data_IF_873291328886
#
_entry.id   IF_873291328886
#
_cell.length_a   1.000
_cell.length_b   1.000
_cell.length_c   1.000
_cell.angle_alpha   90.00
_cell.angle_beta   90.00
_cell.angle_gamma   90.00
#
_symmetry.space_group_name_H-M   'P 1'
#
loop_
_entity.id
_entity.type
_entity.pdbx_description
1 polymer ?
#
# COMPACT_ATOMS: atom_id res chain seq x y z
N UNK A 1 -27.98 -8.50 2.99
CA UNK A 1 -27.63 -9.16 1.61
C UNK A 1 -25.99 -9.09 1.96
N UNK A 2 -25.53 -10.07 1.64
CA UNK A 2 -23.88 -9.65 1.60
C UNK A 2 -23.57 -10.88 0.09
N UNK A 3 -22.95 -10.22 -0.56
CA UNK A 3 -22.59 -10.09 -1.92
C UNK A 3 -21.27 -10.52 -1.85
N UNK A 4 -21.30 -11.64 -2.45
CA UNK A 4 -19.79 -12.50 -2.74
C UNK A 4 -18.68 -11.67 -3.46
N UNK A 5 -17.59 -11.25 -3.49
CA UNK A 5 -16.63 -10.75 -4.13
C UNK A 5 -15.65 -11.26 -5.24
N UNK A 6 -16.20 -12.49 -5.31
CA UNK A 6 -15.78 -13.55 -6.91
C UNK A 6 -16.29 -13.17 -8.04
N UNK A 7 -16.84 -12.41 -8.41
CA UNK A 7 -17.13 -11.92 -9.79
C UNK A 7 -17.70 -10.77 -10.33
N UNK A 8 -17.11 -9.97 -9.49
CA UNK A 8 -17.09 -8.80 -10.34
C UNK A 8 -15.83 -8.03 -11.29
N UNK A 9 -16.16 -7.96 -12.14
CA UNK A 9 -15.48 -7.41 -13.46
C UNK A 9 -16.25 -6.28 -13.81
N UNK A 10 -16.90 -5.08 -13.47
CA UNK A 10 -17.09 -4.21 -13.76
C UNK A 10 -16.33 -3.01 -12.94
N UNK A 11 -16.83 -1.76 -13.42
CA UNK A 11 -16.03 -0.66 -12.08
C UNK A 11 -17.05 -0.54 -11.34
N UNK A 12 -16.32 -0.52 -10.40
CA UNK A 12 -16.72 -0.31 -8.69
C UNK A 12 -17.62 0.87 -8.78
N UNK A 13 -18.95 0.59 -8.53
CA UNK A 13 -20.51 1.68 -8.70
C UNK A 13 -19.54 3.11 -7.48
N UNK A 14 -19.88 4.04 -7.68
CA UNK A 14 -19.27 5.21 -6.86
C UNK A 14 -19.92 5.32 -5.25
N UNK A 15 -21.17 4.69 -5.52
CA UNK A 15 -21.75 4.30 -4.28
C UNK A 15 -21.57 3.50 -3.25
N UNK A 16 -20.54 2.41 -3.50
CA UNK A 16 -20.20 1.39 -2.70
C UNK A 16 -18.66 2.17 -2.17
N UNK A 17 -18.30 3.16 -2.59
CA UNK A 17 -17.25 3.92 -1.70
C UNK A 17 -18.08 4.80 -0.77
N UNK A 18 -19.10 4.78 -0.06
CA UNK A 18 -19.78 5.30 1.18
C UNK A 18 -19.04 4.41 1.99
N UNK A 19 -18.82 5.15 3.17
CA UNK A 19 -19.38 5.75 4.01
C UNK A 19 -18.27 6.46 4.75
N UNK A 20 -17.27 6.80 4.86
CA UNK A 20 -15.62 7.60 5.31
C UNK A 20 -15.33 9.11 4.21
N UNK A 21 -16.20 9.47 3.87
CA UNK A 21 -15.71 11.02 2.90
C UNK A 21 -15.80 12.13 3.70
N UNK A 22 -16.69 12.01 5.34
CA UNK A 22 -16.93 12.91 5.46
C UNK A 22 -15.58 13.31 6.91
N UNK A 23 -14.61 12.19 6.91
CA UNK A 23 -13.51 12.73 7.86
C UNK A 23 -12.01 12.31 7.30
N UNK A 24 -11.90 10.85 6.29
CA UNK A 24 -10.96 10.94 5.47
C UNK A 24 -10.62 11.63 4.63
N UNK A 25 -9.79 12.66 4.77
CA UNK A 25 -8.89 13.81 3.69
C UNK A 25 -8.26 13.41 2.74
N UNK A 26 -8.47 12.64 1.69
CA UNK A 26 -8.00 12.40 0.76
C UNK A 26 -6.39 13.52 0.24
N UNK A 27 -5.89 12.85 0.11
CA UNK A 27 -4.52 13.32 -0.54
C UNK A 27 -4.47 13.93 -2.25
N UNK A 28 -4.27 14.49 -3.18
CA UNK A 28 -3.95 14.36 -4.23
C UNK A 28 -2.46 13.58 -3.84
N UNK A 29 -2.27 12.36 -4.70
CA UNK A 29 -0.64 11.78 -5.33
C UNK A 29 -0.31 12.80 -5.33
N UNK A 30 1.12 13.02 -5.20
CA UNK A 30 1.80 14.17 -5.94
C UNK A 30 2.79 13.43 -6.91
N UNK A 31 2.55 13.61 -8.35
CA UNK A 31 3.74 13.05 -9.30
C UNK A 31 5.01 12.96 -9.03
N UNK A 32 5.70 12.01 -9.52
CA UNK A 32 6.99 11.78 -9.25
C UNK A 32 8.15 12.61 -9.50
N UNK A 33 8.14 13.52 -10.39
CA UNK A 33 8.81 14.90 -10.74
C UNK A 33 9.93 14.23 -11.35
N UNK A 34 9.88 12.80 -12.27
CA UNK A 34 11.32 12.25 -12.93
C UNK A 34 11.73 11.87 -11.96
N UNK A 35 11.67 11.52 -10.85
CA UNK A 35 11.94 10.60 -9.34
C UNK A 35 11.47 9.01 -8.97
N UNK A 36 12.27 8.44 -9.06
CA UNK A 36 11.88 6.66 -8.66
C UNK A 36 10.93 6.53 -7.26
N UNK A 37 10.02 6.83 -7.19
CA UNK A 37 9.11 6.29 -6.30
C UNK A 37 9.05 5.14 -5.27
N UNK A 38 9.50 4.90 -4.22
CA UNK A 38 9.84 4.36 -3.37
C UNK A 38 8.19 4.26 -2.25
N UNK A 39 7.80 3.06 -2.64
CA UNK A 39 6.89 2.11 -1.49
C UNK A 39 7.40 1.45 -0.32
N UNK A 40 6.76 1.31 0.92
CA UNK A 40 7.25 0.52 1.60
C UNK A 40 6.00 -0.25 2.03
N UNK A 41 6.02 -1.43 2.33
CA UNK A 41 5.21 -2.63 3.09
C UNK A 41 5.78 -3.69 4.13
N UNK A 42 4.98 -3.69 5.04
CA UNK A 42 5.14 -4.73 5.71
C UNK A 42 4.47 -5.85 6.04
N UNK A 43 5.39 -7.02 5.87
CA UNK A 43 4.94 -8.47 6.16
C UNK A 43 5.51 -9.14 7.31
N UNK A 44 4.67 -10.09 7.93
CA UNK A 44 4.85 -10.83 8.94
C UNK A 44 4.91 -12.64 8.34
N UNK A 45 6.13 -13.06 9.03
CA UNK A 45 6.57 -14.46 8.67
C UNK A 45 6.70 -14.13 6.60
N UNK A 46 7.86 -15.58 6.07
CA UNK A 46 7.88 -15.15 4.35
C UNK A 46 7.96 -13.90 3.82
N UNK A 47 8.75 -12.87 4.45
CA UNK A 47 8.66 -11.25 3.73
C UNK A 47 9.14 -11.54 2.55
N UNK A 48 10.37 -12.71 2.23
CA UNK A 48 10.90 -13.04 1.05
C UNK A 48 10.01 -14.07 -0.44
N UNK A 49 8.98 -14.53 0.26
CA UNK A 49 7.32 -15.36 -0.60
C UNK A 49 6.75 -14.36 -0.56
N UNK A 50 6.57 -13.21 0.00
CA UNK A 50 5.20 -12.35 -0.35
C UNK A 50 6.11 -10.64 -1.07
N UNK A 51 7.39 -11.23 -1.14
CA UNK A 51 7.51 -10.00 -2.13
C UNK A 51 7.44 -10.38 -3.46
N UNK A 52 7.05 -11.58 -3.82
CA UNK A 52 6.26 -11.62 -5.19
C UNK A 52 4.89 -11.39 -5.28
N UNK A 53 4.37 -11.12 -4.17
CA UNK A 53 2.81 -10.53 -4.82
C UNK A 53 2.37 -9.19 -3.25
N UNK A 54 2.72 -8.53 -3.51
CA UNK A 54 3.12 -7.31 -2.27
C UNK A 54 1.47 -6.92 -2.16
N UNK A 55 0.74 -6.60 -3.33
CA UNK A 55 -0.36 -6.49 -3.46
C UNK A 55 -1.30 -6.80 -3.65
N UNK A 56 -2.14 -7.80 -2.48
CA UNK A 56 -2.93 -8.90 -2.50
C UNK A 56 -4.32 -8.38 -3.50
N UNK A 57 -5.35 -9.21 -4.15
CA UNK A 57 -6.06 -9.16 -4.66
C UNK A 57 -7.51 -8.70 -3.68
N UNK A 58 -6.81 -9.09 -2.39
CA UNK A 58 -8.03 -8.74 -0.95
C UNK A 58 -7.86 -7.23 -0.51
N UNK A 59 -6.91 -6.38 -1.18
CA UNK A 59 -6.41 -5.23 -0.64
C UNK A 59 -6.65 -4.36 -1.48
N UNK A 60 -6.90 -4.79 -2.67
CA UNK A 60 -7.15 -3.43 -4.15
C UNK A 60 -9.11 -3.22 -3.14
N UNK A 61 -9.03 -2.05 -3.52
CA UNK A 61 -9.93 -0.75 -2.51
C UNK A 61 -10.22 -0.92 -1.14
N UNK A 62 -9.57 -1.78 -0.31
CA UNK A 62 -10.03 -2.09 1.01
C UNK A 62 -8.77 -1.85 1.43
N UNK A 63 -7.57 -1.59 1.05
CA UNK A 63 -6.46 -0.72 1.65
C UNK A 63 -5.78 -2.08 2.47
N UNK A 64 -4.32 -2.43 1.64
CA UNK A 64 -3.67 -2.85 2.73
C UNK A 64 -2.38 -1.90 2.89
N UNK A 65 -1.84 -1.75 4.08
CA UNK A 65 -0.93 -0.44 4.64
C UNK A 65 0.44 -0.78 3.11
N UNK A 66 0.17 0.11 2.84
CA UNK A 66 1.31 0.58 1.17
C UNK A 66 1.64 2.16 1.71
N UNK A 67 3.11 2.69 1.96
CA UNK A 67 3.21 3.66 2.11
C UNK A 67 4.12 4.63 1.69
N UNK A 68 4.53 5.54 1.45
CA UNK A 68 6.10 6.35 0.78
C UNK A 68 6.96 6.33 2.18
N UNK A 69 6.20 6.11 3.50
CA UNK A 69 7.26 6.48 4.48
C UNK A 69 7.44 5.16 5.10
N UNK A 70 8.66 4.56 5.61
CA UNK A 70 9.44 3.13 6.38
C UNK A 70 8.49 3.25 7.70
N UNK A 71 8.23 4.25 8.01
CA UNK A 71 7.86 4.55 9.43
C UNK A 71 6.34 3.63 9.72
N UNK A 72 5.55 3.78 8.59
CA UNK A 72 4.02 3.29 8.51
C UNK A 72 3.55 1.96 8.24
N UNK A 73 4.91 1.60 7.17
CA UNK A 73 5.03 0.12 7.43
C UNK A 73 5.96 -0.59 8.46
N UNK A 74 6.52 -0.05 9.33
CA UNK A 74 7.05 -0.32 10.42
C UNK A 74 5.58 -0.77 11.61
N UNK A 75 4.92 0.97 12.10
CA UNK A 75 3.93 1.04 12.90
C UNK A 75 2.93 -0.62 12.25
N UNK A 76 2.53 -0.64 11.18
CA UNK A 76 1.56 -1.62 10.67
C UNK A 76 2.33 -3.27 11.22
N UNK A 77 3.43 -3.43 10.95
CA UNK A 77 3.58 -4.95 11.62
C UNK A 77 3.65 -4.99 13.08
N UNK A 78 4.40 -3.85 14.04
CA UNK A 78 4.39 -3.23 15.03
C UNK A 78 3.11 -4.14 15.30
N UNK A 79 1.83 -3.14 15.31
CA UNK A 79 0.80 -3.51 15.81
C UNK A 79 0.02 -4.59 15.57
N UNK A 80 0.16 -5.46 14.45
CA UNK A 80 -0.69 -6.68 13.92
C UNK A 80 0.26 -7.73 14.70
N UNK A 81 1.25 -7.57 15.04
CA UNK A 81 2.05 -8.96 15.42
C UNK A 81 2.71 -8.62 17.12
N UNK A 82 2.75 -7.29 17.27
CA UNK A 82 3.77 -6.68 18.62
C UNK A 82 5.20 -7.01 18.70
N UNK A 83 5.74 -7.54 17.40
CA UNK A 83 6.52 -7.31 17.01
C UNK A 83 7.32 -6.29 16.44
N UNK A 84 8.97 -5.95 17.03
CA UNK A 84 9.87 -5.04 16.01
C UNK A 84 10.32 -5.95 14.62
N UNK A 85 10.26 -5.19 13.32
CA UNK A 85 10.39 -5.99 11.91
C UNK A 85 11.97 -6.17 11.78
N UNK A 86 11.98 -7.86 12.01
CA UNK A 86 13.22 -8.18 11.20
C UNK A 86 13.34 -9.56 10.33
N UNK A 87 14.39 -9.73 9.59
CA UNK A 87 14.07 -10.88 8.21
C UNK A 87 13.46 -11.93 8.71
N UNK A 88 13.48 -12.75 9.98
CA UNK A 88 13.69 -13.86 10.12
C UNK A 88 11.67 -13.77 10.65
N UNK A 89 11.22 -12.88 11.33
CA UNK A 89 9.82 -12.88 11.88
C UNK A 89 9.38 -11.65 10.95
N UNK A 90 9.31 -10.79 10.65
CA UNK A 90 8.47 -9.50 9.79
C UNK A 90 9.47 -8.78 9.65
N UNK A 91 9.47 -8.60 7.87
CA UNK A 91 10.08 -7.89 6.73
C UNK A 91 9.29 -6.62 6.51
N UNK A 92 10.49 -5.83 5.78
CA UNK A 92 9.93 -4.58 5.12
C UNK A 92 10.15 -4.64 3.65
N UNK A 93 8.68 -5.00 2.90
CA UNK A 93 9.39 -4.55 1.70
C UNK A 93 10.00 -3.00 0.66
N UNK A 94 11.24 -2.79 0.42
CA UNK A 94 11.15 -1.71 -0.29
C UNK A 94 10.81 -1.96 -1.58
N UNK A 95 9.75 -1.54 -2.26
CA UNK A 95 9.32 -1.55 -3.85
C UNK A 95 9.46 0.00 -4.37
N UNK A 96 10.24 0.36 -5.66
CA UNK A 96 11.13 0.89 -6.66
C UNK A 96 9.63 1.27 -7.83
N UNK A 97 9.20 2.29 -7.94
CA UNK A 97 8.56 2.69 -9.17
C UNK A 97 9.06 3.32 -10.07
N UNK A 98 9.02 3.13 -11.42
CA UNK A 98 9.25 4.43 -11.97
C UNK A 98 8.63 5.11 -12.26
N UNK A 99 9.24 6.50 -12.16
CA UNK A 99 8.53 7.61 -12.75
C UNK A 99 7.50 7.79 -13.75
N UNK A 100 7.34 7.52 -14.69
CA UNK A 100 6.86 6.86 -15.89
C UNK A 100 5.58 5.59 -15.20
N UNK A 101 5.61 4.95 -14.72
CA UNK A 101 4.64 4.04 -13.97
C UNK A 101 3.68 4.87 -12.86
N UNK A 102 4.38 5.19 -11.91
CA UNK A 102 3.85 5.83 -10.88
C UNK A 102 3.08 7.15 -11.71
N UNK A 103 3.51 8.45 -12.47
CA UNK A 103 2.61 9.37 -12.61
C UNK A 103 1.45 8.81 -13.49
N UNK A 104 1.65 7.25 -14.15
CA UNK A 104 0.44 7.22 -14.69
C UNK A 104 -0.52 6.43 -14.04
N UNK A 105 -0.29 5.68 -13.14
CA UNK A 105 -0.82 5.43 -11.73
C UNK A 105 -1.39 6.79 -11.17
N UNK A 106 -0.78 7.37 -10.66
CA UNK A 106 -1.85 8.75 -10.18
C UNK A 106 -2.87 9.45 -11.46
N UNK A 107 -2.23 9.42 -12.63
CA UNK A 107 -3.09 10.21 -13.66
C UNK A 107 -4.46 9.73 -14.01
N UNK A 108 -4.21 8.30 -13.69
CA UNK A 108 -5.59 7.26 -14.20
C UNK A 108 -6.25 7.41 -13.02
N UNK A 109 -6.04 7.62 -11.36
CA UNK A 109 -6.48 7.52 -10.34
C UNK A 109 -6.41 5.88 -9.74
N UNK A 110 -5.86 5.04 -10.36
CA UNK A 110 -6.08 4.02 -10.03
C UNK A 110 -5.09 3.58 -8.74
N UNK A 111 -4.16 4.74 -7.88
CA UNK A 111 -4.29 5.15 -6.84
C UNK A 111 -4.33 6.22 -6.00
N UNK A 112 -4.56 6.16 -4.59
CA UNK A 112 -4.87 7.39 -3.98
C UNK A 112 -4.56 7.44 -2.62
N UNK A 113 -4.23 8.00 -2.07
CA UNK A 113 -2.81 8.62 -1.02
C UNK A 113 -3.80 9.59 0.17
N UNK A 114 -3.81 8.59 1.48
CA UNK A 114 -5.10 8.88 2.51
C UNK A 114 -3.88 9.12 3.97
N UNK A 115 -4.53 9.76 4.79
CA UNK A 115 -3.95 9.96 6.22
C UNK A 115 -3.60 8.85 6.53
N UNK A 116 -2.64 8.05 7.09
CA UNK A 116 -1.86 6.90 7.89
C UNK A 116 -2.61 7.03 9.15
N UNK A 117 -4.19 6.64 9.58
CA UNK A 117 -4.36 6.31 10.70
C UNK A 117 -3.78 5.92 11.91
N UNK A 118 -2.56 4.97 11.74
CA UNK A 118 -2.03 3.90 12.53
C UNK A 118 -2.57 3.49 13.63
N UNK A 119 -1.51 3.29 14.22
CA UNK A 119 -1.36 2.87 15.89
C UNK A 119 -0.81 2.82 16.64
N UNK A 120 0.55 3.70 16.20
CA UNK A 120 1.41 4.93 17.07
C UNK A 120 0.36 6.25 16.85
N UNK A 121 -0.32 6.90 17.56
CA UNK A 121 -1.04 8.47 17.39
C UNK A 121 0.11 8.95 17.23
N UNK A 122 1.28 9.09 17.20
CA UNK A 122 2.37 10.04 17.35
C UNK A 122 2.75 9.77 15.22
N UNK A 123 2.65 9.30 14.95
CA UNK A 123 3.13 8.85 13.48
C UNK A 123 2.13 9.88 12.06
N UNK A 124 2.55 10.67 11.74
CA UNK A 124 2.07 11.61 11.23
C UNK A 124 3.03 11.30 9.34
N UNK A 125 1.79 10.28 9.20
CA UNK A 125 2.12 9.81 7.68
C UNK A 125 0.89 9.53 6.90
N UNK A 126 1.26 8.74 5.24
CA UNK A 126 0.08 8.67 4.40
C UNK A 126 0.09 6.84 4.07
N UNK A 127 -0.72 6.77 3.69
CA UNK A 127 -1.07 5.14 2.76
C UNK A 127 -1.41 5.34 1.83
N UNK A 128 -1.08 4.64 0.53
CA UNK A 128 -1.37 4.23 -0.42
C UNK A 128 -2.43 3.36 -0.77
N UNK A 129 -3.81 3.63 -1.03
CA UNK A 129 -4.42 2.87 -1.64
C UNK A 129 -4.59 2.26 -3.24
N UNK A 130 -4.49 1.27 -3.45
CA UNK A 130 -4.30 0.88 -4.80
C UNK A 130 -6.15 0.20 -5.02
N UNK A 131 -6.49 0.87 -6.22
CA UNK A 131 -7.80 0.54 -6.43
C UNK A 131 -8.06 -0.51 -7.11
N UNK A 132 -7.86 -0.86 -8.20
CA UNK A 132 -7.43 -1.47 -9.29
C UNK A 132 -6.20 -2.36 -9.35
N UNK A 133 -6.95 -4.14 -10.15
CA UNK A 133 -6.06 -5.16 -10.47
C UNK A 133 -4.81 -4.59 -10.78
N UNK A 134 -5.14 -3.64 -12.08
CA UNK A 134 -3.95 -3.60 -13.01
C UNK A 134 -2.38 -2.65 -11.95
N UNK A 135 -3.15 -1.68 -11.31
CA UNK A 135 -2.35 -0.66 -10.43
C UNK A 135 -1.89 -2.03 -9.73
N UNK A 136 -1.99 -3.04 -8.86
CA UNK A 136 -1.71 -3.92 -8.20
C UNK A 136 -0.63 -4.64 -8.87
N UNK A 137 -0.63 -5.12 -10.25
CA UNK A 137 0.43 -5.92 -11.20
C UNK A 137 1.14 -5.07 -11.52
N UNK A 138 1.25 -3.71 -11.52
CA UNK A 138 2.23 -2.76 -11.92
C UNK A 138 3.37 -2.62 -10.43
N UNK A 139 2.36 -2.23 -9.60
CA UNK A 139 3.20 -2.35 -8.12
C UNK A 139 4.02 -3.53 -7.92
N UNK A 140 3.21 -4.85 -8.11
CA UNK A 140 3.62 -6.38 -8.03
C UNK A 140 5.04 -6.64 -9.17
N UNK A 141 4.85 -6.22 -10.20
CA UNK A 141 5.96 -6.26 -11.07
C UNK A 141 7.15 -5.19 -11.25
N UNK A 142 6.84 -4.20 -10.26
CA UNK A 142 8.01 -2.98 -10.24
C UNK A 142 9.16 -3.68 -9.33
N UNK A 143 10.69 -3.62 -9.66
CA UNK A 143 11.70 -3.61 -9.09
C UNK A 143 11.60 -3.43 -7.04
N UNK A 144 11.94 -4.73 -6.72
CA UNK A 144 11.52 -5.00 -4.80
C UNK A 144 12.70 -5.25 -4.60
N UNK A 145 13.24 -5.13 -2.89
CA UNK A 145 13.89 -5.82 -1.93
C UNK A 145 13.76 -5.74 -0.88
N UNK A 146 14.17 -6.95 0.44
CA UNK A 146 13.65 -6.61 1.36
C UNK A 146 14.99 -6.03 1.85
N UNK A 147 13.88 -5.29 3.07
CA UNK A 147 15.19 -3.96 3.68
C UNK A 147 15.71 -5.10 5.07
N UNK A 148 16.74 -5.03 5.24
CA UNK A 148 17.59 -5.23 6.34
C UNK A 148 17.07 -4.85 7.86
N UNK A 149 16.80 -5.50 8.99
CA UNK A 149 16.61 -4.84 10.17
C UNK A 149 17.03 -3.23 10.69
N UNK A 150 16.19 -2.47 11.04
CA UNK A 150 16.78 -1.14 11.45
C UNK A 150 17.25 -0.44 9.99
N UNK A 151 17.59 -0.85 9.25
CA UNK A 151 17.46 0.06 8.11
C UNK A 151 15.86 0.91 7.49
N UNK A 152 16.19 2.59 7.65
CA UNK A 152 14.92 3.11 7.51
C UNK A 152 14.57 3.97 8.23
#
# INVERSE_FOLDING_TARGET
MVISLKEFEGEIPDSWLYEDRAKTKHYMVPLSRGNVVKLYRGFHKDASTAMQKVVRNSDIASGGVLSRDIAAARDAIFHVYGIDPDLDTAGIVEISISPTDWDKLVATKNIVERFYYGFSRRLTSTEIRVNTATAAQIIDNSPKRLLPPGQG
#
